data_IF_017726876416
#
_entry.id   IF_017726876416
#
_cell.length_a   1.000
_cell.length_b   1.000
_cell.length_c   1.000
_cell.angle_alpha   90.00
_cell.angle_beta   90.00
_cell.angle_gamma   90.00
#
_symmetry.space_group_name_H-M   'P 1'
#
loop_
_entity.id
_entity.type
_entity.pdbx_description
1 polymer ?
#
# COMPACT_ATOMS: atom_id res chain seq x y z
N UNK A 1 13.03 1.26 56.20
CA UNK A 1 12.76 3.15 55.82
C UNK A 1 11.93 3.35 54.58
N UNK A 2 10.89 3.65 54.63
CA UNK A 2 9.96 3.99 53.85
C UNK A 2 10.47 5.23 52.57
N UNK A 3 10.92 4.77 51.57
CA UNK A 3 10.98 6.15 50.51
C UNK A 3 10.43 6.09 49.60
N UNK A 4 9.51 6.98 49.73
CA UNK A 4 8.04 7.39 49.08
C UNK A 4 8.96 8.49 48.23
N UNK A 5 8.62 8.55 46.75
CA UNK A 5 8.86 9.30 45.72
C UNK A 5 8.30 9.14 44.66
N UNK A 6 6.82 9.25 44.40
CA UNK A 6 6.20 9.02 43.36
C UNK A 6 6.47 10.14 42.44
N UNK A 7 7.21 10.14 40.97
CA UNK A 7 7.14 10.86 40.34
C UNK A 7 6.24 9.84 39.12
N UNK A 8 4.73 10.23 38.85
CA UNK A 8 4.21 9.95 38.04
C UNK A 8 4.34 10.53 36.67
N UNK A 9 4.93 10.37 35.90
CA UNK A 9 5.20 10.86 34.45
C UNK A 9 5.00 9.16 33.71
N UNK A 10 3.54 9.15 33.13
CA UNK A 10 3.08 8.19 32.42
C UNK A 10 3.72 8.63 31.08
N UNK A 11 4.26 7.57 30.14
CA UNK A 11 4.11 7.13 28.98
C UNK A 11 3.50 5.89 28.61
N UNK A 12 2.34 5.53 28.39
CA UNK A 12 1.65 5.11 27.20
C UNK A 12 2.85 4.86 26.08
N UNK A 13 3.04 3.41 26.02
CA UNK A 13 2.84 3.37 24.56
C UNK A 13 3.81 2.02 24.28
N UNK A 14 3.14 0.59 23.77
CA UNK A 14 3.85 -0.23 23.41
C UNK A 14 2.86 -1.11 22.70
N UNK A 15 2.23 0.08 21.78
CA UNK A 15 1.50 -0.60 20.57
C UNK A 15 2.44 -0.47 19.48
N UNK A 16 3.20 -1.45 19.09
CA UNK A 16 4.34 -1.55 17.97
C UNK A 16 3.48 -1.63 16.67
N UNK A 17 3.12 -0.29 16.16
CA UNK A 17 2.96 0.16 15.09
C UNK A 17 4.52 -0.13 14.14
N UNK A 18 4.42 -0.80 12.80
CA UNK A 18 5.38 -0.33 12.53
C UNK A 18 5.88 0.62 11.71
N UNK A 19 7.17 1.25 11.92
CA UNK A 19 7.53 2.14 11.83
C UNK A 19 7.41 2.12 10.18
N UNK A 20 6.42 3.32 9.99
CA UNK A 20 6.29 3.79 8.59
C UNK A 20 8.13 5.20 8.32
N UNK A 21 8.98 4.52 7.99
CA UNK A 21 9.77 5.28 7.94
C UNK A 21 9.40 6.07 6.94
N UNK A 22 8.72 7.41 7.33
CA UNK A 22 8.69 8.71 6.39
C UNK A 22 9.87 9.47 6.55
N UNK A 23 10.78 9.46 5.45
CA UNK A 23 11.47 10.06 5.72
C UNK A 23 12.76 10.11 4.28
N UNK A 24 12.71 10.85 3.20
CA UNK A 24 12.52 10.75 1.79
C UNK A 24 12.47 9.62 1.15
N UNK A 25 11.51 9.83 0.52
CA UNK A 25 10.96 8.75 -0.48
C UNK A 25 11.77 8.67 -1.93
N UNK A 26 12.76 7.34 -1.94
CA UNK A 26 13.25 7.05 -3.04
C UNK A 26 12.53 7.52 -3.92
N UNK A 27 12.40 8.30 -5.40
CA UNK A 27 11.69 8.75 -6.30
C UNK A 27 11.11 7.18 -6.91
N UNK A 28 11.49 6.18 -7.08
CA UNK A 28 10.83 4.89 -7.66
C UNK A 28 9.61 4.45 -6.46
N UNK A 29 9.84 4.43 -4.64
CA UNK A 29 8.83 4.03 -4.37
C UNK A 29 7.50 5.11 -4.14
N UNK A 30 8.31 6.63 -4.24
CA UNK A 30 6.88 7.38 -4.73
C UNK A 30 6.31 6.96 -6.10
N UNK A 31 7.05 6.59 -6.57
CA UNK A 31 6.47 5.92 -8.27
C UNK A 31 5.39 4.91 -8.01
N UNK A 32 5.72 3.89 -7.51
CA UNK A 32 5.24 2.55 -7.58
C UNK A 32 3.97 3.14 -6.02
N UNK A 33 4.02 3.84 -5.48
CA UNK A 33 2.79 3.94 -4.19
C UNK A 33 1.90 4.57 -5.26
N UNK A 34 2.11 5.90 -6.19
CA UNK A 34 1.51 6.83 -6.95
C UNK A 34 0.73 5.31 -8.10
N UNK A 35 1.49 4.82 -8.67
CA UNK A 35 0.80 3.27 -9.51
C UNK A 35 0.03 2.37 -8.70
N UNK A 36 0.50 1.86 -7.72
CA UNK A 36 -0.89 1.28 -6.63
C UNK A 36 -2.04 1.64 -6.36
N UNK A 37 -2.26 3.42 -6.55
CA UNK A 37 -3.23 3.57 -6.12
C UNK A 37 -3.95 3.92 -7.34
N UNK A 38 -3.44 4.31 -8.41
CA UNK A 38 -4.09 4.56 -9.87
C UNK A 38 -4.52 3.45 -10.06
N UNK A 39 -3.99 1.88 -9.85
CA UNK A 39 -4.43 0.54 -10.11
C UNK A 39 -5.55 0.41 -9.46
N UNK A 40 -5.86 0.36 -8.02
CA UNK A 40 -6.73 -0.07 -6.80
C UNK A 40 -8.10 1.10 -7.68
N UNK A 41 -7.90 2.17 -7.53
CA UNK A 41 -9.02 3.10 -7.88
C UNK A 41 -9.56 3.06 -9.60
N UNK A 42 -9.05 2.78 -10.41
CA UNK A 42 -9.24 1.99 -11.76
C UNK A 42 -9.31 0.52 -12.10
N UNK A 43 -9.91 -0.59 -10.90
CA UNK A 43 -10.28 -1.77 -11.33
C UNK A 43 -11.84 -2.03 -11.34
N UNK A 44 -12.15 -0.86 -10.61
CA UNK A 44 -13.97 -0.82 -11.04
C UNK A 44 -14.55 -0.57 -12.51
N UNK A 45 -13.41 0.44 -13.19
CA UNK A 45 -13.27 1.16 -14.66
C UNK A 45 -13.16 -0.66 -15.41
N UNK A 46 -12.99 -1.76 -15.12
CA UNK A 46 -12.60 -2.83 -16.14
C UNK A 46 -13.82 -3.71 -15.84
N UNK A 47 -14.15 -4.17 -17.14
CA UNK A 47 -15.15 -4.50 -17.67
C UNK A 47 -15.31 -6.32 -17.27
N UNK A 48 -14.13 -7.09 -17.31
CA UNK A 48 -13.57 -8.24 -16.87
C UNK A 48 -14.33 -9.26 -15.88
N UNK A 49 -14.90 -10.21 -16.02
CA UNK A 49 -15.49 -11.29 -15.46
C UNK A 49 -15.14 -11.33 -13.89
N UNK A 50 -14.30 -11.40 -13.92
CA UNK A 50 -13.64 -11.80 -11.87
C UNK A 50 -12.91 -10.19 -11.63
N UNK A 51 -12.19 -10.20 -10.30
CA UNK A 51 -11.92 -9.29 -9.74
C UNK A 51 -10.41 -9.20 -10.11
N UNK A 52 -9.53 -10.38 -10.26
CA UNK A 52 -8.42 -10.88 -10.26
C UNK A 52 -7.98 -10.06 -12.33
N UNK A 53 -8.71 -10.68 -12.93
CA UNK A 53 -8.80 -10.00 -14.25
C UNK A 53 -8.62 -8.27 -14.77
N UNK A 54 -9.92 -7.83 -13.41
CA UNK A 54 -9.51 -6.32 -13.59
C UNK A 54 -8.63 -6.45 -13.25
N UNK A 55 -7.83 -6.42 -12.04
CA UNK A 55 -7.02 -6.14 -11.06
C UNK A 55 -5.39 -6.06 -12.21
N UNK A 56 -5.47 -7.29 -12.32
CA UNK A 56 -4.42 -8.34 -13.86
C UNK A 56 -4.56 -6.56 -15.03
N UNK A 57 -5.90 -6.44 -15.36
CA UNK A 57 -5.62 -5.50 -16.50
C UNK A 57 -5.43 -3.98 -16.16
N UNK A 58 -5.89 -3.70 -14.68
CA UNK A 58 -5.33 -2.47 -13.99
C UNK A 58 -4.21 -2.46 -14.14
N UNK A 59 -2.95 -3.44 -13.27
CA UNK A 59 -1.88 -3.28 -13.60
C UNK A 59 -0.81 -3.14 -14.80
N UNK A 60 -1.95 -3.45 -15.78
CA UNK A 60 -1.16 -4.03 -17.25
C UNK A 60 -1.47 -2.29 -17.83
N UNK A 61 -2.70 -1.83 -17.81
CA UNK A 61 -2.41 -0.42 -18.20
C UNK A 61 -2.26 0.81 -17.52
N UNK A 62 -1.78 0.40 -15.80
CA UNK A 62 -0.93 1.85 -15.34
C UNK A 62 0.72 1.84 -15.25
N UNK A 63 1.36 0.29 -15.48
CA UNK A 63 2.56 0.15 -15.34
C UNK A 63 3.08 0.12 -16.85
N UNK A 64 2.77 -0.42 -17.63
CA UNK A 64 3.00 0.22 -19.18
C UNK A 64 2.89 1.62 -19.12
N UNK A 65 2.97 2.36 -18.70
CA UNK A 65 2.69 3.96 -18.84
C UNK A 65 4.18 4.38 -18.25
N UNK A 66 4.88 3.65 -17.30
CA UNK A 66 6.00 4.13 -16.65
C UNK A 66 6.91 3.82 -17.41
N UNK A 67 7.46 3.33 -19.10
CA UNK A 67 8.53 3.47 -19.70
C UNK A 67 9.42 2.21 -18.90
N UNK A 68 10.40 2.35 -18.76
CA UNK A 68 11.67 1.87 -18.17
C UNK A 68 11.96 1.31 -17.03
N UNK A 69 10.83 1.80 -15.83
CA UNK A 69 10.09 1.32 -14.81
C UNK A 69 9.25 -0.20 -15.02
N UNK A 70 7.88 -0.28 -16.23
CA UNK A 70 7.13 -0.80 -16.57
C UNK A 70 7.72 -2.23 -15.94
N UNK A 71 8.54 -2.93 -16.20
CA UNK A 71 8.60 -4.64 -15.83
C UNK A 71 8.85 -4.17 -14.17
N UNK A 72 9.82 -3.08 -13.33
CA UNK A 72 9.69 -3.23 -12.00
C UNK A 72 8.01 -2.90 -11.17
N UNK A 73 7.32 -1.87 -12.03
CA UNK A 73 5.83 -2.13 -11.92
C UNK A 73 5.36 -3.45 -11.83
N UNK A 74 5.29 -3.92 -13.03
CA UNK A 74 4.40 -5.40 -13.04
C UNK A 74 4.59 -6.50 -11.83
N UNK A 75 5.83 -6.16 -11.79
CA UNK A 75 6.50 -6.98 -10.95
C UNK A 75 6.52 -6.84 -9.37
N UNK A 76 5.95 -6.00 -9.25
CA UNK A 76 5.82 -5.06 -7.60
C UNK A 76 3.96 -5.20 -7.60
N UNK A 77 3.65 -4.87 -8.43
CA UNK A 77 2.00 -5.07 -8.29
C UNK A 77 1.81 -6.23 -8.60
N UNK A 78 2.21 -7.46 -9.40
CA UNK A 78 1.85 -8.71 -9.13
C UNK A 78 2.20 -9.32 -7.87
N UNK A 79 3.28 -9.22 -7.40
CA UNK A 79 3.82 -9.83 -5.76
C UNK A 79 2.52 -9.25 -5.16
N UNK A 80 2.37 -7.88 -5.03
CA UNK A 80 0.75 -7.61 -3.84
C UNK A 80 -0.56 -7.65 -4.59
N UNK A 81 -0.41 -8.34 -6.00
CA UNK A 81 -2.10 -8.84 -6.19
C UNK A 81 -3.02 -9.47 -5.58
N UNK A 82 -2.57 -10.29 -4.63
CA UNK A 82 -3.40 -11.45 -4.06
C UNK A 82 -4.03 -10.41 -2.97
N UNK A 83 -3.33 -9.39 -2.47
CA UNK A 83 -3.78 -8.82 -1.12
C UNK A 83 -4.57 -7.61 -1.51
N UNK A 84 -4.52 -6.96 -2.84
CA UNK A 84 -5.55 -5.92 -3.60
C UNK A 84 -6.67 -6.96 -3.95
N UNK A 85 -6.67 -7.85 -4.52
CA UNK A 85 -8.21 -8.79 -4.64
C UNK A 85 -8.61 -8.94 -3.48
N UNK A 86 -7.51 -9.35 -2.61
CA UNK A 86 -8.75 -9.63 -0.96
C UNK A 86 -9.98 -8.41 -0.13
N UNK A 87 -8.32 -7.59 -0.64
CA UNK A 87 -9.22 -6.42 0.80
C UNK A 87 -9.99 -5.29 -0.28
N UNK A 88 -10.26 -5.30 -1.88
CA UNK A 88 -10.80 -4.20 -2.35
C UNK A 88 -12.29 -3.99 -2.01
N UNK A 89 -12.88 -4.94 -1.66
CA UNK A 89 -14.61 -5.13 -1.50
C UNK A 89 -14.85 -4.46 -0.44
N UNK A 90 -13.38 -4.16 1.06
CA UNK A 90 -13.54 -3.56 2.21
C UNK A 90 -14.22 -2.08 2.09
N UNK A 91 -13.96 -1.94 1.35
CA UNK A 91 -14.43 -0.11 1.54
C UNK A 91 -13.37 0.36 2.15
N UNK A 92 -11.79 0.38 1.74
CA UNK A 92 -10.93 0.64 2.06
C UNK A 92 -10.63 1.87 0.48
N UNK A 93 -9.88 3.14 1.60
CA UNK A 93 -9.38 4.20 -0.35
C UNK A 93 -8.44 3.19 -0.69
N UNK A 94 -7.56 4.28 -1.52
CA UNK A 94 -6.32 2.86 -2.53
C UNK A 94 -5.13 3.42 -1.73
N UNK A 95 -5.02 4.92 -0.89
CA UNK A 95 -3.91 5.18 0.20
C UNK A 95 -4.17 3.57 1.32
N UNK A 96 -5.14 3.17 2.07
CA UNK A 96 -4.95 1.78 2.74
C UNK A 96 -5.00 1.30 2.01
N UNK A 97 -5.14 0.94 1.49
CA UNK A 97 -5.06 -0.55 0.12
C UNK A 97 -3.46 -1.13 0.01
N UNK A 98 -2.64 0.37 -0.63
CA UNK A 98 -1.90 0.29 -0.85
C UNK A 98 -0.69 0.43 0.66
N UNK A 99 -1.36 1.00 1.45
CA UNK A 99 -0.61 0.85 2.97
C UNK A 99 -0.25 -0.25 3.23
N UNK A 100 -1.48 -1.03 3.04
CA UNK A 100 -1.24 -2.33 3.41
C UNK A 100 -1.25 -3.82 3.18
N UNK A 101 -0.62 -3.15 1.36
CA UNK A 101 0.19 -4.08 0.66
C UNK A 101 1.77 -3.78 0.89
N UNK A 102 2.07 -2.40 1.62
CA UNK A 102 3.28 -2.45 1.84
C UNK A 102 4.32 -1.97 0.89
N UNK A 103 3.46 -1.07 -0.10
CA UNK A 103 4.09 -0.30 -1.39
C UNK A 103 3.76 1.16 -0.93
N UNK A 104 3.13 1.84 0.05
CA UNK A 104 3.18 2.51 0.65
C UNK A 104 3.23 2.55 2.09
#
# INVERSE_FOLDING_TARGET
VFGLLLLASGVFSAAILPEVQTGNADMKDAIMCAACKDIVDDVENHTEDTIEERVDASIKAHCNNLGFLAGTCTKVMTDVEDVIVQDINENYSPDQLCQMAGIC
#
